data_IF_679088645164
#
_entry.id   IF_679088645164
#
_cell.length_a   1.000
_cell.length_b   1.000
_cell.length_c   1.000
_cell.angle_alpha   90.00
_cell.angle_beta   90.00
_cell.angle_gamma   90.00
#
_symmetry.space_group_name_H-M   'P 1'
#
loop_
_entity.id
_entity.type
_entity.pdbx_description
1 polymer ?
#
# COMPACT_ATOMS: atom_id res chain seq x y z
N UNK A 1 16.47 -16.55 14.21
CA UNK A 1 15.37 -16.49 12.91
C UNK A 1 15.50 -18.17 12.30
N UNK A 2 15.06 -18.71 12.68
CA UNK A 2 14.57 -20.58 12.49
C UNK A 2 13.24 -20.80 12.40
N UNK A 3 12.97 -21.40 11.00
CA UNK A 3 11.87 -22.13 10.64
C UNK A 3 12.43 -23.75 10.95
N UNK A 4 12.85 -24.06 11.88
CA UNK A 4 13.73 -25.15 12.12
C UNK A 4 12.94 -26.39 13.26
N UNK A 5 11.53 -25.80 13.70
CA UNK A 5 10.77 -26.49 14.81
C UNK A 5 9.98 -27.36 13.91
N UNK A 6 9.70 -27.20 12.42
CA UNK A 6 8.72 -27.75 11.77
C UNK A 6 9.04 -29.70 11.49
N UNK A 7 8.31 -30.55 12.19
CA UNK A 7 8.67 -31.65 12.16
C UNK A 7 8.36 -32.26 10.82
N UNK A 8 6.54 -31.71 10.60
CA UNK A 8 5.88 -32.51 9.34
C UNK A 8 5.92 -31.32 8.69
N UNK A 9 5.24 -31.28 7.23
CA UNK A 9 5.05 -30.72 5.90
C UNK A 9 3.67 -29.25 6.51
N UNK A 10 2.84 -29.73 7.13
CA UNK A 10 1.78 -29.18 7.96
C UNK A 10 2.73 -27.61 8.76
N UNK A 11 3.59 -28.08 9.28
CA UNK A 11 4.11 -27.26 10.46
C UNK A 11 4.69 -26.26 9.04
N UNK A 12 5.58 -26.62 8.47
CA UNK A 12 6.03 -25.50 7.54
C UNK A 12 5.11 -25.14 6.74
N UNK A 13 3.83 -26.05 6.11
CA UNK A 13 3.31 -24.62 4.98
C UNK A 13 2.67 -23.55 6.07
N UNK A 14 1.99 -24.08 7.38
CA UNK A 14 1.54 -22.97 8.44
C UNK A 14 2.74 -21.81 9.03
N UNK A 15 3.81 -21.98 9.23
CA UNK A 15 4.71 -20.79 9.19
C UNK A 15 5.56 -20.40 7.80
N UNK A 16 5.67 -20.97 7.28
CA UNK A 16 6.07 -19.98 5.99
C UNK A 16 5.70 -18.79 5.65
N UNK A 17 4.17 -18.64 5.25
CA UNK A 17 3.18 -17.51 5.14
C UNK A 17 3.56 -16.06 6.03
N UNK A 18 3.96 -16.61 7.10
CA UNK A 18 4.01 -15.55 8.22
C UNK A 18 5.77 -15.31 8.27
N UNK A 19 6.54 -16.11 7.85
CA UNK A 19 8.05 -15.60 7.30
C UNK A 19 8.05 -14.86 6.46
N UNK A 20 7.17 -15.23 5.09
CA UNK A 20 7.15 -14.51 4.01
C UNK A 20 6.79 -12.79 4.24
N UNK A 21 5.64 -12.93 4.71
CA UNK A 21 4.79 -11.39 5.02
C UNK A 21 6.13 -10.69 6.03
N UNK A 22 6.64 -11.08 7.00
CA UNK A 22 8.02 -10.51 8.00
C UNK A 22 8.61 -9.94 6.81
N UNK A 23 9.31 -10.77 6.08
CA UNK A 23 10.54 -10.09 4.82
C UNK A 23 9.77 -9.35 4.52
N UNK A 24 8.94 -9.30 3.65
CA UNK A 24 8.02 -8.23 2.55
C UNK A 24 7.78 -6.86 3.72
N UNK A 25 7.36 -6.68 5.14
CA UNK A 25 7.10 -6.29 5.86
C UNK A 25 8.62 -4.76 5.85
N UNK A 26 9.33 -6.00 6.39
CA UNK A 26 10.95 -5.24 6.74
C UNK A 26 11.55 -5.00 5.29
N UNK A 27 11.21 -5.39 4.10
CA UNK A 27 12.10 -5.20 2.69
C UNK A 27 11.38 -3.37 2.78
N UNK A 28 9.95 -3.41 2.91
CA UNK A 28 8.71 -2.31 2.57
C UNK A 28 9.72 -1.24 3.33
N UNK A 29 10.00 -1.28 4.52
CA UNK A 29 10.86 -0.48 5.42
C UNK A 29 11.91 0.10 4.90
N UNK A 30 13.07 -0.79 4.88
CA UNK A 30 14.32 -0.94 4.51
C UNK A 30 14.06 -0.15 2.82
N UNK A 31 13.41 0.07 1.98
CA UNK A 31 13.42 0.73 0.87
C UNK A 31 13.13 1.63 1.21
N UNK A 32 12.27 1.96 1.94
CA UNK A 32 12.14 3.60 2.31
C UNK A 32 12.16 4.36 3.16
N UNK A 33 13.77 3.66 4.01
CA UNK A 33 14.85 4.34 4.85
C UNK A 33 15.81 4.58 3.83
N UNK A 34 16.42 3.90 2.66
CA UNK A 34 17.35 3.74 1.97
C UNK A 34 17.20 5.07 0.74
N UNK A 35 15.57 5.19 0.11
CA UNK A 35 15.30 6.17 -0.34
C UNK A 35 14.84 7.55 -0.25
N UNK A 36 14.71 7.42 1.44
CA UNK A 36 13.93 8.27 1.80
C UNK A 36 13.77 9.88 1.59
N UNK A 37 15.63 10.25 0.95
CA UNK A 37 15.71 11.64 0.31
C UNK A 37 14.49 11.73 -1.12
N UNK A 38 14.30 10.46 -1.35
CA UNK A 38 13.56 10.83 -2.93
C UNK A 38 11.78 10.88 -2.02
N UNK A 39 11.24 10.14 -1.47
CA UNK A 39 9.97 9.99 -0.31
C UNK A 39 10.31 11.77 0.15
N UNK A 40 11.17 12.58 0.93
CA UNK A 40 11.35 13.60 1.30
C UNK A 40 10.55 14.84 0.09
N UNK A 41 11.79 14.55 -0.96
CA UNK A 41 11.62 15.40 -2.07
C UNK A 41 10.37 15.23 -2.41
N UNK A 42 9.37 13.88 -2.47
CA UNK A 42 7.87 13.78 -3.54
C UNK A 42 6.58 14.78 -1.79
N UNK A 43 7.48 14.62 -0.92
CA UNK A 43 6.18 15.45 0.09
C UNK A 43 6.91 16.54 0.06
N UNK A 44 8.07 17.60 -0.16
CA UNK A 44 8.24 18.80 -0.60
C UNK A 44 7.35 19.39 -1.90
N UNK A 45 7.32 18.50 -2.68
CA UNK A 45 6.50 18.92 -4.02
C UNK A 45 5.36 19.07 -4.09
N UNK A 46 4.80 17.79 -3.19
CA UNK A 46 3.11 17.88 -2.65
C UNK A 46 3.18 19.56 -2.13
N UNK A 47 3.72 20.21 -1.00
CA UNK A 47 3.51 20.79 -0.52
C UNK A 47 3.73 22.54 -1.35
N UNK A 48 4.43 22.10 -1.84
CA UNK A 48 4.93 23.26 -2.82
C UNK A 48 3.87 23.65 -4.16
N UNK A 49 3.65 22.35 -4.64
CA UNK A 49 2.08 22.17 -5.53
C UNK A 49 0.96 22.47 -5.05
N UNK A 50 0.34 22.44 -4.00
CA UNK A 50 -0.19 23.11 -2.89
C UNK A 50 -0.19 25.10 -2.74
N UNK A 51 1.14 25.05 -2.39
CA UNK A 51 0.92 26.84 -2.44
C UNK A 51 1.29 27.61 -3.46
N UNK A 52 1.39 26.74 -4.96
CA UNK A 52 1.37 27.75 -6.08
C UNK A 52 0.28 26.83 -7.31
N UNK A 53 -0.91 26.90 -6.61
CA UNK A 53 -2.26 26.90 -6.69
C UNK A 53 -2.74 28.42 -7.56
N UNK A 54 -3.21 28.30 -8.59
CA UNK A 54 -3.81 29.95 -9.38
C UNK A 54 -4.73 30.07 -8.87
N UNK A 55 -5.80 29.50 -9.34
CA UNK A 55 -7.24 29.63 -8.90
C UNK A 55 -7.88 28.56 -8.16
N UNK A 56 -9.30 28.43 -7.95
CA UNK A 56 -9.86 28.10 -6.99
C UNK A 56 -10.47 26.62 -7.79
N UNK A 57 -10.75 26.72 -8.96
CA UNK A 57 -10.87 25.50 -9.93
C UNK A 57 -9.85 24.27 -9.73
N UNK A 58 -8.24 25.02 -10.08
CA UNK A 58 -7.19 24.25 -9.74
C UNK A 58 -6.82 23.67 -8.23
N UNK A 59 -7.73 24.33 -7.03
CA UNK A 59 -7.67 23.94 -5.90
C UNK A 59 -8.23 23.12 -5.64
N UNK A 60 -9.45 23.26 -6.08
CA UNK A 60 -10.91 22.31 -6.16
C UNK A 60 -10.43 20.75 -6.84
N UNK A 61 -9.91 20.90 -7.95
CA UNK A 61 -9.37 19.53 -8.62
C UNK A 61 -8.29 18.88 -7.67
N UNK A 62 -7.60 19.10 -7.32
CA UNK A 62 -6.63 18.68 -6.29
C UNK A 62 -6.88 18.74 -4.74
N UNK A 63 -7.77 19.41 -4.09
CA UNK A 63 -8.66 18.59 -3.56
C UNK A 63 -9.53 17.52 -3.67
N UNK A 64 -9.96 17.09 -4.46
CA UNK A 64 -10.69 16.21 -4.49
C UNK A 64 -10.16 14.85 -4.92
N UNK A 65 -9.30 15.39 -5.30
CA UNK A 65 -8.36 13.93 -5.19
C UNK A 65 -7.29 13.73 -4.13
N UNK A 66 -7.48 14.68 -3.25
CA UNK A 66 -6.57 14.18 -1.64
C UNK A 66 -7.49 13.90 -0.85
N UNK A 67 -8.66 14.13 -1.24
CA UNK A 67 -9.94 13.56 -0.30
C UNK A 67 -10.20 11.98 -0.78
N UNK A 68 -10.21 11.56 -2.06
CA UNK A 68 -10.06 10.39 -2.78
C UNK A 68 -9.47 9.11 -2.13
N UNK A 69 -8.04 10.44 -1.76
CA UNK A 69 -6.82 9.50 -1.14
C UNK A 69 -6.31 9.42 -0.21
N UNK A 70 -7.23 10.21 0.58
CA UNK A 70 -7.58 10.13 2.19
C UNK A 70 -8.68 8.80 2.28
N UNK A 71 -9.66 8.74 1.54
CA UNK A 71 -10.66 7.88 1.37
C UNK A 71 -9.96 6.38 0.96
N UNK A 72 -9.37 6.28 -0.03
CA UNK A 72 -8.61 4.86 -0.04
C UNK A 72 -7.80 4.35 0.67
N UNK A 73 -7.03 6.11 1.85
CA UNK A 73 -5.88 4.91 2.76
C UNK A 73 -6.72 4.98 3.90
N UNK A 74 -7.98 5.40 4.00
CA UNK A 74 -8.87 4.57 5.37
C UNK A 74 -9.65 3.52 5.07
N UNK A 75 -9.76 3.54 3.66
CA UNK A 75 -10.53 2.20 3.84
C UNK A 75 -9.52 0.80 3.55
N UNK A 76 -8.35 1.18 3.11
CA UNK A 76 -7.03 0.42 3.20
C UNK A 76 -7.14 -0.22 4.63
N UNK A 77 -6.56 0.92 5.64
CA UNK A 77 -5.85 0.78 6.62
C UNK A 77 -7.27 -0.34 7.40
N UNK A 78 -8.05 -0.03 7.21
CA UNK A 78 -9.55 -1.13 8.13
C UNK A 78 -9.43 -2.17 7.35
N UNK A 79 -9.11 -2.65 6.19
CA UNK A 79 -9.04 -3.68 5.81
C UNK A 79 -7.79 -4.53 6.14
N UNK A 80 -6.88 -3.59 6.46
CA UNK A 80 -5.58 -4.50 6.62
C UNK A 80 -6.32 -4.89 8.05
N UNK A 81 -6.58 -4.41 9.16
CA UNK A 81 -6.66 -4.28 10.51
C UNK A 81 -7.70 -5.36 10.71
N UNK A 82 -8.63 -5.55 9.69
CA UNK A 82 -9.62 -6.90 9.78
C UNK A 82 -8.95 -7.93 9.32
N UNK A 83 -8.44 -8.04 8.79
CA UNK A 83 -7.36 -9.30 8.13
C UNK A 83 -6.36 -9.42 9.46
N UNK A 84 -5.72 -8.83 9.99
CA UNK A 84 -4.74 -9.08 10.81
C UNK A 84 -5.69 -9.37 12.49
N UNK A 85 -7.38 -8.75 12.68
CA UNK A 85 -7.86 -9.19 13.66
C UNK A 85 -7.94 -10.95 13.70
N UNK A 86 -8.47 -11.31 12.41
CA UNK A 86 -8.87 -12.92 11.91
C UNK A 86 -7.57 -13.44 12.13
N UNK A 87 -6.56 -13.26 12.03
CA UNK A 87 -5.16 -13.88 12.59
C UNK A 87 -4.87 -13.91 13.62
N UNK A 88 -5.21 -12.68 14.49
CA UNK A 88 -4.79 -12.61 16.01
C UNK A 88 -5.68 -13.58 16.93
N UNK A 89 -7.07 -13.66 16.11
CA UNK A 89 -8.36 -14.83 16.79
C UNK A 89 -8.05 -16.09 16.36
N UNK A 90 -6.95 -16.50 15.96
CA UNK A 90 -6.60 -17.83 14.90
C UNK A 90 -6.22 -18.68 16.55
N UNK A 91 -5.73 -18.68 17.56
CA UNK A 91 -5.20 -19.32 18.77
C UNK A 91 -6.65 -19.35 20.10
N UNK A 92 -7.84 -18.09 19.83
CA UNK A 92 -8.32 -17.87 20.79
C UNK A 92 -9.43 -18.69 19.82
N UNK A 93 -10.28 -19.02 18.99
CA UNK A 93 -11.27 -19.64 18.04
C UNK A 93 -11.35 -20.80 19.22
N UNK A 94 -10.74 -21.87 18.81
CA UNK A 94 -10.30 -22.66 19.30
C UNK A 94 -10.75 -23.09 20.83
N UNK A 95 -10.27 -21.97 21.71
CA UNK A 95 -10.20 -22.02 23.31
C UNK A 95 -12.07 -21.70 23.86
N UNK A 96 -12.66 -20.28 22.88
CA UNK A 96 -13.81 -20.43 23.12
C UNK A 96 -15.18 -20.73 22.37
N UNK A 97 -14.70 -22.13 21.36
CA UNK A 97 -15.52 -23.00 21.18
C UNK A 97 -15.42 -24.22 22.06
N UNK A 98 -14.60 -24.44 22.67
CA UNK A 98 -14.06 -25.86 23.57
C UNK A 98 -14.75 -25.63 25.04
N UNK A 99 -15.96 -26.31 25.33
CA UNK A 99 -16.54 -26.02 26.45
C UNK A 99 -16.48 -26.60 27.68
N UNK A 100 -15.38 -27.74 27.37
CA UNK A 100 -15.02 -28.56 28.63
C UNK A 100 -14.08 -27.93 29.77
N UNK A 101 -14.72 -27.83 30.62
CA UNK A 101 -14.04 -26.91 31.96
C UNK A 101 -13.05 -28.36 32.72
N UNK A 102 -12.81 -29.65 32.53
CA UNK A 102 -12.70 -30.54 32.96
C UNK A 102 -10.98 -30.75 33.27
N UNK A 103 -10.51 -30.66 31.87
CA UNK A 103 -9.52 -31.12 31.65
C UNK A 103 -8.20 -30.05 31.88
N UNK A 104 -7.60 -30.11 33.05
CA UNK A 104 -6.37 -29.17 33.37
C UNK A 104 -5.02 -29.70 32.79
N UNK A 105 -5.12 -30.02 31.50
CA UNK A 105 -3.52 -31.05 31.11
C UNK A 105 -3.92 -30.48 29.97
N UNK A 106 -4.55 -29.45 29.27
CA UNK A 106 -4.29 -29.17 28.05
C UNK A 106 -3.05 -28.53 27.35
N UNK A 107 -2.67 -28.76 26.15
CA UNK A 107 -1.32 -27.97 25.68
C UNK A 107 -1.31 -26.56 25.70
N UNK A 108 -0.56 -26.15 25.46
CA UNK A 108 -0.46 -24.41 25.62
C UNK A 108 -0.75 -23.95 24.44
N UNK A 109 -1.34 -22.97 24.33
CA UNK A 109 -1.49 -22.12 22.75
C UNK A 109 -0.45 -22.13 21.77
N UNK A 110 -0.62 -22.67 20.99
CA UNK A 110 0.34 -22.54 19.85
C UNK A 110 0.81 -20.77 19.57
N UNK A 111 1.76 -20.44 19.85
CA UNK A 111 2.17 -18.86 19.75
C UNK A 111 1.35 -18.30 18.06
N UNK A 112 0.88 -17.17 18.07
CA UNK A 112 0.50 -16.39 17.09
C UNK A 112 1.66 -16.54 15.76
N UNK A 113 2.70 -16.34 16.32
CA UNK A 113 4.24 -16.87 15.57
C UNK A 113 4.81 -18.08 16.12
N UNK A 114 4.76 -18.88 15.50
CA UNK A 114 6.24 -19.91 16.04
C UNK A 114 7.26 -19.62 15.98
N UNK A 115 8.09 -18.63 17.05
CA UNK A 115 9.39 -18.22 17.16
C UNK A 115 10.04 -18.88 18.36
N UNK A 116 11.32 -19.48 18.28
CA UNK A 116 11.95 -20.07 19.07
C UNK A 116 12.53 -19.23 19.97
N UNK A 117 12.53 -18.65 21.79
CA UNK A 117 13.17 -17.31 22.27
C UNK A 117 14.52 -18.36 22.95
N UNK A 118 14.73 -19.23 22.82
CA UNK A 118 16.23 -19.94 23.51
C UNK A 118 15.40 -20.18 24.74
N UNK A 119 14.40 -19.82 25.37
CA UNK A 119 13.56 -20.04 26.48
C UNK A 119 12.71 -21.23 26.57
N UNK A 120 12.21 -22.11 27.74
CA UNK A 120 10.90 -22.52 27.57
C UNK A 120 9.90 -21.68 27.47
N UNK A 121 8.92 -21.91 26.39
CA UNK A 121 7.75 -20.92 26.23
C UNK A 121 6.90 -20.95 27.28
N UNK A 122 6.85 -22.49 28.24
CA UNK A 122 5.78 -22.42 28.76
C UNK A 122 6.17 -21.65 29.89
N UNK A 123 7.25 -21.53 31.13
CA UNK A 123 7.77 -20.45 31.62
C UNK A 123 6.99 -18.99 31.41
N UNK A 124 7.62 -18.79 29.97
CA UNK A 124 7.88 -17.28 29.70
C UNK A 124 6.61 -16.92 28.85
N UNK A 125 5.52 -17.46 28.71
CA UNK A 125 4.53 -17.72 27.64
C UNK A 125 3.81 -15.91 27.68
N UNK A 126 3.25 -15.44 28.78
CA UNK A 126 2.69 -14.07 28.87
C UNK A 126 3.47 -13.23 27.79
N UNK A 127 5.17 -12.77 28.69
CA UNK A 127 6.19 -11.82 28.10
C UNK A 127 6.36 -12.03 26.62
N UNK A 128 6.41 -13.51 26.49
CA UNK A 128 6.81 -13.86 24.95
C UNK A 128 5.22 -13.32 23.97
N UNK A 129 4.27 -13.69 24.36
CA UNK A 129 3.11 -12.79 23.75
C UNK A 129 3.01 -12.09 23.25
N UNK A 130 3.41 -10.93 24.30
CA UNK A 130 3.02 -9.50 24.47
C UNK A 130 3.97 -9.15 23.49
N UNK A 131 5.63 -9.28 23.29
CA UNK A 131 6.64 -9.29 22.35
C UNK A 131 5.80 -9.79 20.95
N UNK A 132 5.38 -10.72 20.67
CA UNK A 132 4.84 -11.26 19.42
C UNK A 132 3.75 -10.40 18.96
N UNK A 133 2.72 -10.00 20.01
CA UNK A 133 1.66 -8.91 19.07
C UNK A 133 1.94 -7.14 18.92
N UNK A 134 2.86 -7.00 20.12
CA UNK A 134 3.63 -5.69 19.59
C UNK A 134 5.14 -6.00 18.34
N UNK A 135 5.39 -7.09 18.01
CA UNK A 135 6.12 -7.10 17.29
C UNK A 135 4.46 -6.74 15.55
N UNK A 136 4.10 -8.00 15.70
CA UNK A 136 2.63 -7.63 14.52
C UNK A 136 2.19 -6.48 14.61
N UNK A 137 1.98 -5.33 15.55
CA UNK A 137 1.53 -4.26 15.09
C UNK A 137 2.40 -3.29 15.03
N UNK A 138 3.45 -2.95 14.70
CA UNK A 138 4.51 -2.50 14.58
C UNK A 138 5.19 -2.90 13.38
N UNK A 139 4.96 -4.32 12.82
CA UNK A 139 5.09 -4.51 11.30
C UNK A 139 3.90 -4.05 10.30
N UNK A 140 2.72 -4.14 11.07
CA UNK A 140 1.30 -4.11 9.97
C UNK A 140 0.85 -2.41 9.98
N UNK A 141 1.75 -1.99 10.75
CA UNK A 141 1.61 -0.33 11.02
C UNK A 141 2.61 0.08 9.89
N UNK A 142 3.90 -0.34 10.16
CA UNK A 142 4.78 0.33 9.37
C UNK A 142 4.43 0.44 7.56
N UNK A 143 3.60 -1.16 7.51
CA UNK A 143 3.43 -1.88 6.60
C UNK A 143 2.51 -0.70 5.91
N UNK A 144 1.44 -0.40 6.52
CA UNK A 144 0.02 0.49 6.21
C UNK A 144 1.18 1.70 5.63
N UNK A 145 1.85 2.32 6.69
CA UNK A 145 2.46 3.76 6.09
C UNK A 145 3.06 3.79 5.04
N UNK A 146 3.76 2.70 4.39
CA UNK A 146 3.99 2.69 2.99
C UNK A 146 3.44 2.42 2.23
N UNK A 147 2.30 1.72 2.20
CA UNK A 147 1.52 1.89 0.80
C UNK A 147 0.49 2.72 0.80
N UNK A 148 -0.08 3.53 2.41
CA UNK A 148 -1.02 4.73 2.30
C UNK A 148 0.07 5.98 1.70
N UNK A 149 1.44 6.12 1.65
CA UNK A 149 2.30 6.86 1.42
C UNK A 149 1.71 7.02 0.19
N UNK A 150 2.19 5.53 -0.75
CA UNK A 150 2.13 4.97 -2.19
C UNK A 150 0.66 5.66 -2.67
N UNK A 151 -0.69 5.86 -2.29
CA UNK A 151 -1.48 5.81 -2.33
C UNK A 151 -1.91 7.89 -2.77
N UNK A 152 -1.16 8.63 -1.67
CA UNK A 152 -1.04 9.46 -1.63
C UNK A 152 -0.19 10.25 -2.48
N UNK A 153 0.97 9.49 -2.60
CA UNK A 153 1.44 9.90 -3.87
C UNK A 153 1.39 9.83 -5.20
N UNK A 154 0.75 8.93 -5.58
CA UNK A 154 -0.03 8.26 -6.98
C UNK A 154 -1.39 9.55 -7.24
N UNK A 155 -2.05 9.76 -5.56
CA UNK A 155 -3.61 10.51 -6.45
C UNK A 155 -3.00 11.84 -6.38
N UNK A 156 -2.25 12.24 -5.59
CA UNK A 156 -1.17 13.74 -5.84
C UNK A 156 -1.06 13.80 -7.54
N UNK A 157 -0.16 12.78 -7.68
CA UNK A 157 0.33 12.94 -9.38
C UNK A 157 -0.96 12.57 -10.61
N UNK A 158 -2.32 12.36 -10.23
CA UNK A 158 -3.51 12.16 -11.07
C UNK A 158 -4.03 13.37 -10.93
N UNK A 159 -4.60 14.10 -10.14
CA UNK A 159 -5.10 15.58 -9.32
C UNK A 159 -4.04 16.38 -10.06
N UNK A 160 -2.71 16.32 -10.40
CA UNK A 160 -2.08 17.34 -11.00
C UNK A 160 -1.72 17.45 -12.77
N UNK A 161 -2.16 16.04 -13.43
CA UNK A 161 -2.18 15.69 -14.83
C UNK A 161 -3.75 16.22 -15.14
N UNK A 162 -4.65 16.07 -14.17
CA UNK A 162 -5.70 16.79 -14.56
C UNK A 162 -5.87 18.17 -14.79
N UNK A 163 -5.07 18.78 -13.52
CA UNK A 163 -4.95 20.09 -13.38
C UNK A 163 -4.37 20.41 -14.70
N UNK A 164 -2.98 19.88 -15.60
CA UNK A 164 -2.91 20.14 -16.31
C UNK A 164 -3.17 20.24 -18.04
N UNK A 165 -4.18 18.92 -17.57
CA UNK A 165 -5.51 18.76 -18.74
C UNK A 165 -6.32 19.94 -18.35
N UNK A 166 -7.05 20.38 -17.25
CA UNK A 166 -7.99 21.81 -17.54
C UNK A 166 -7.02 23.24 -18.04
N UNK A 167 -5.79 23.33 -17.63
CA UNK A 167 -5.26 24.53 -17.77
C UNK A 167 -5.34 24.01 -20.11
N UNK A 168 -4.85 22.96 -20.23
CA UNK A 168 -5.03 22.68 -22.03
C UNK A 168 -6.11 23.23 -22.60
N UNK A 169 -7.19 22.68 -22.03
CA UNK A 169 -8.35 22.76 -22.41
C UNK A 169 -9.10 24.69 -22.41
N UNK A 170 -8.81 25.22 -21.09
CA UNK A 170 -8.65 26.38 -21.57
C UNK A 170 -7.90 27.52 -22.60
N UNK A 171 -6.63 27.25 -22.49
CA UNK A 171 -5.65 27.25 -24.16
C UNK A 171 -6.49 27.01 -25.50
N UNK A 172 -6.88 25.97 -25.15
CA UNK A 172 -7.56 25.31 -26.09
C UNK A 172 -8.67 26.06 -26.93
N UNK A 173 -9.44 26.57 -26.05
CA UNK A 173 -10.65 27.18 -25.95
C UNK A 173 -10.77 28.76 -26.66
N UNK A 174 -10.03 28.98 -25.94
CA UNK A 174 -9.36 31.04 -26.74
C UNK A 174 -9.08 30.60 -28.00
N UNK A 175 -8.34 29.67 -28.60
CA UNK A 175 -7.73 29.70 -29.97
C UNK A 175 -8.66 29.77 -31.02
N UNK A 176 -9.93 29.31 -30.87
CA UNK A 176 -11.36 28.96 -31.93
C UNK A 176 -11.87 30.83 -32.10
N UNK A 177 -11.84 31.43 -31.23
CA UNK A 177 -12.00 32.35 -31.64
C UNK A 177 -11.23 33.70 -31.64
N UNK A 178 -9.72 34.04 -32.04
CA UNK A 178 -8.57 34.48 -32.41
C UNK A 178 -7.32 34.48 -31.93
N UNK A 179 -6.90 33.32 -32.86
CA UNK A 179 -5.17 33.04 -32.71
C UNK A 179 -4.70 33.78 -33.99
N UNK A 180 -4.36 35.57 -33.67
CA UNK A 180 -3.67 35.94 -33.95
C UNK A 180 -2.21 35.93 -33.49
N UNK A 181 -1.33 35.19 -33.81
CA UNK A 181 0.24 35.12 -34.03
C UNK A 181 0.59 37.03 -33.85
N UNK A 182 0.70 37.28 -32.92
CA UNK A 182 1.01 38.79 -32.82
C UNK A 182 2.56 38.54 -31.90
N UNK A 183 3.40 39.21 -33.02
CA UNK A 183 5.09 38.51 -33.06
C UNK A 183 5.37 39.01 -31.66
N UNK A 184 5.08 39.34 -30.67
CA UNK A 184 5.64 39.83 -29.23
C UNK A 184 5.61 38.43 -28.48
N UNK A 185 6.53 38.04 -28.21
CA UNK A 185 6.27 36.46 -27.41
C UNK A 185 6.19 36.95 -25.84
N UNK A 186 6.71 37.98 -25.29
CA UNK A 186 6.91 38.81 -24.12
C UNK A 186 5.27 39.25 -23.62
N UNK A 187 4.38 39.42 -24.33
CA UNK A 187 3.05 40.27 -23.84
C UNK A 187 2.13 39.23 -24.00
N UNK A 188 1.84 38.00 -25.02
CA UNK A 188 1.01 36.85 -24.73
C UNK A 188 1.00 36.06 -24.16
N UNK A 189 -0.27 36.41 -23.21
CA UNK A 189 -0.69 35.72 -21.81
C UNK A 189 -0.82 34.08 -22.54
N UNK A 190 -1.51 33.74 -23.45
CA UNK A 190 -1.87 32.11 -23.83
C UNK A 190 0.18 31.28 -24.35
N UNK A 191 0.90 32.44 -24.89
CA UNK A 191 1.86 31.50 -24.58
C UNK A 191 2.81 31.71 -22.87
N UNK A 192 2.17 32.20 -22.39
CA UNK A 192 2.86 32.23 -21.06
C UNK A 192 2.20 31.46 -20.57
N UNK A 193 0.89 30.86 -20.64
CA UNK A 193 -0.18 29.71 -19.96
C UNK A 193 0.57 28.53 -20.43
N UNK A 194 0.88 28.46 -21.69
CA UNK A 194 1.14 27.33 -22.56
C UNK A 194 2.44 26.88 -21.68
N UNK A 195 3.63 28.05 -21.78
CA UNK A 195 4.71 27.58 -21.02
C UNK A 195 4.62 27.20 -19.62
N UNK A 196 3.94 27.90 -18.78
CA UNK A 196 3.31 27.49 -17.35
C UNK A 196 3.20 25.72 -17.52
N UNK A 197 2.21 25.32 -18.71
CA UNK A 197 1.86 24.51 -18.50
C UNK A 197 2.77 23.23 -18.90
N UNK A 198 3.22 23.42 -19.82
CA UNK A 198 4.43 22.58 -20.34
C UNK A 198 6.02 22.52 -18.66
N UNK A 199 5.85 23.71 -17.89
CA UNK A 199 6.55 23.70 -16.77
C UNK A 199 6.19 22.40 -16.30
N UNK A 200 4.99 23.03 -15.56
CA UNK A 200 3.84 22.09 -14.39
C UNK A 200 4.19 20.45 -15.16
N UNK A 201 3.99 20.13 -16.50
CA UNK A 201 3.82 18.93 -17.25
C UNK A 201 5.32 18.06 -16.87
N UNK A 202 6.71 18.97 -17.26
CA UNK A 202 7.28 18.60 -16.55
C UNK A 202 8.45 18.17 -15.21
N UNK A 203 7.74 19.10 -14.37
CA UNK A 203 7.63 18.69 -12.78
C UNK A 203 6.92 17.50 -12.32
N UNK A 204 5.32 17.13 -12.58
CA UNK A 204 5.01 15.94 -12.27
C UNK A 204 5.64 14.62 -12.80
N UNK A 205 6.23 15.09 -14.14
CA UNK A 205 6.73 13.90 -14.67
C UNK A 205 8.10 13.43 -13.72
N UNK A 206 9.00 14.42 -13.15
CA UNK A 206 10.04 14.18 -12.58
C UNK A 206 9.76 13.27 -11.04
N UNK A 207 8.28 13.64 -10.82
CA UNK A 207 7.26 13.20 -9.16
C UNK A 207 7.35 12.10 -9.43
N UNK A 208 6.57 12.07 -10.70
CA UNK A 208 6.24 10.33 -10.94
C UNK A 208 7.58 9.40 -11.10
N UNK A 209 8.37 9.96 -12.05
CA UNK A 209 9.70 8.99 -11.84
C UNK A 209 10.46 8.81 -10.58
N UNK A 210 10.57 9.88 -9.38
CA UNK A 210 10.71 9.99 -8.59
C UNK A 210 10.03 8.89 -7.20
N UNK A 211 8.43 8.68 -7.67
CA UNK A 211 7.45 7.40 -7.28
C UNK A 211 7.96 6.18 -7.25
N UNK A 212 8.26 6.04 -8.75
CA UNK A 212 8.99 5.03 -9.47
C UNK A 212 10.06 4.65 -9.66
N UNK A 213 11.32 4.93 -8.97
CA UNK A 213 12.24 4.28 -8.37
C UNK A 213 12.20 4.03 -7.43
N UNK A 214 11.36 4.59 -6.50
CA UNK A 214 11.47 4.21 -5.22
C UNK A 214 10.32 2.61 -5.02
N UNK A 215 9.23 2.36 -5.83
CA UNK A 215 8.37 2.05 -5.26
C UNK A 215 8.55 0.61 -6.06
N UNK A 216 9.12 0.75 -7.68
CA UNK A 216 9.49 -0.30 -8.38
C UNK A 216 10.49 -1.38 -7.74
N UNK A 217 11.34 -0.83 -6.72
CA UNK A 217 12.13 -1.94 -5.64
C UNK A 217 11.18 -2.25 -4.63
N UNK A 218 10.67 -1.34 -4.06
CA UNK A 218 8.90 -2.51 -2.99
C UNK A 218 8.60 -3.61 -3.83
N UNK A 219 7.97 -3.05 -4.40
CA UNK A 219 7.00 -3.78 -5.81
C UNK A 219 7.82 -5.48 -6.38
N UNK A 220 9.54 -4.85 -6.72
CA UNK A 220 10.26 -6.11 -7.18
C UNK A 220 9.92 -7.38 -6.21
N UNK A 221 9.97 -7.23 -5.10
CA UNK A 221 10.17 -8.51 -3.74
C UNK A 221 9.02 -8.32 -3.56
N UNK A 222 8.19 -7.56 -2.83
CA UNK A 222 6.74 -7.78 -2.17
C UNK A 222 5.76 -8.21 -3.73
N UNK A 223 5.56 -8.06 -4.82
CA UNK A 223 5.24 -8.94 -5.72
C UNK A 223 5.26 -10.26 -5.72
N UNK A 224 6.25 -10.47 -6.05
CA UNK A 224 6.98 -12.15 -6.12
C UNK A 224 6.44 -12.94 -5.05
N UNK A 225 7.24 -12.22 -3.64
CA UNK A 225 6.92 -13.32 -2.57
C UNK A 225 5.30 -13.21 -2.27
N UNK A 226 4.65 -12.12 -2.28
CA UNK A 226 3.00 -12.28 -2.29
C UNK A 226 2.49 -13.36 -3.01
N UNK A 227 3.26 -13.45 -4.22
CA UNK A 227 2.63 -14.90 -5.22
C UNK A 227 2.84 -15.99 -4.98
N UNK A 228 4.16 -16.13 -4.56
CA UNK A 228 4.46 -17.53 -3.59
C UNK A 228 3.74 -17.52 -2.05
N UNK A 229 3.50 -16.59 -1.32
CA UNK A 229 2.69 -16.71 -0.37
C UNK A 229 1.30 -17.04 -0.79
N UNK A 230 0.74 -16.38 -1.06
CA UNK A 230 -0.62 -16.95 -1.92
C UNK A 230 -1.12 -17.84 -2.46
N UNK A 231 -0.13 -18.59 -3.14
CA UNK A 231 -0.12 -20.06 -3.53
C UNK A 231 0.16 -20.64 -2.19
N UNK A 232 0.83 -20.30 -1.46
CA UNK A 232 0.68 -21.69 -0.32
C UNK A 232 -0.68 -21.12 0.51
N UNK A 233 -1.04 -20.05 0.77
CA UNK A 233 -2.09 -20.07 1.61
C UNK A 233 -3.76 -20.69 0.95
N UNK A 234 -3.37 -20.47 -0.43
CA UNK A 234 -4.42 -20.76 -1.14
C UNK A 234 -4.36 -22.85 -1.40
N UNK A 235 -3.35 -23.22 -1.44
CA UNK A 235 -3.60 -24.51 -1.00
C UNK A 235 -3.86 -25.13 0.45
N UNK A 236 -3.64 -24.21 1.42
CA UNK A 236 -4.08 -24.65 2.87
C UNK A 236 -5.44 -23.89 2.57
N UNK A 237 -5.99 -22.91 1.97
CA UNK A 237 -7.72 -23.02 1.89
C UNK A 237 -8.53 -24.11 1.46
N UNK A 238 -7.51 -24.84 0.42
CA UNK A 238 -8.29 -25.87 -0.39
C UNK A 238 -8.10 -28.05 0.79
N UNK A 239 -6.97 -27.46 1.36
CA UNK A 239 -6.79 -28.49 2.49
C UNK A 239 -7.74 -28.09 3.42
N UNK A 240 -8.09 -27.09 4.16
CA UNK A 240 -9.45 -26.74 4.84
C UNK A 240 -10.71 -27.14 4.86
N UNK A 241 -11.01 -26.93 3.42
CA UNK A 241 -12.50 -27.10 3.09
C UNK A 241 -13.31 -27.35 3.59
N UNK A 242 -13.13 -28.93 4.36
CA UNK A 242 -14.05 -29.50 5.38
C UNK A 242 -13.84 -29.44 7.03
N UNK A 243 -12.90 -28.45 7.14
CA UNK A 243 -12.38 -27.93 8.78
C UNK A 243 -12.82 -26.77 8.40
N UNK A 244 -14.08 -25.81 9.18
CA UNK A 244 -14.74 -24.55 9.16
C UNK A 244 -13.85 -23.85 10.19
N UNK A 245 -13.17 -24.33 11.79
CA UNK A 245 -12.46 -23.99 12.26
C UNK A 245 -11.08 -23.37 12.20
N UNK A 246 -10.78 -24.24 11.14
CA UNK A 246 -8.85 -24.10 10.89
C UNK A 246 -8.94 -23.68 9.22
N UNK A 247 -9.97 -23.43 8.68
CA UNK A 247 -10.28 -22.51 7.43
C UNK A 247 -9.99 -21.01 7.41
N UNK A 248 -10.37 -20.60 8.62
CA UNK A 248 -10.91 -18.76 8.41
C UNK A 248 -9.56 -18.29 8.71
N UNK A 249 -7.85 -18.83 8.93
CA UNK A 249 -6.86 -18.18 8.85
C UNK A 249 -6.41 -17.88 7.46
N UNK A 250 -6.06 -19.25 7.04
CA UNK A 250 -5.79 -19.80 5.15
C UNK A 250 -6.26 -18.72 4.72
N UNK A 251 -8.09 -18.67 4.86
CA UNK A 251 -8.26 -18.16 4.02
C UNK A 251 -8.62 -16.33 4.29
N UNK A 252 -8.40 -15.61 5.13
CA UNK A 252 -8.01 -14.43 6.01
C UNK A 252 -6.85 -13.95 5.04
N UNK A 253 -5.77 -14.90 4.98
CA UNK A 253 -4.55 -14.46 4.62
C UNK A 253 -4.59 -14.55 2.83
N UNK A 254 -5.16 -15.19 2.36
CA UNK A 254 -5.32 -15.32 1.34
C UNK A 254 -6.41 -14.09 0.36
N UNK A 255 -7.42 -14.03 0.74
CA UNK A 255 -7.91 -12.79 0.64
C UNK A 255 -7.03 -11.62 1.15
N UNK A 256 -6.48 -11.36 1.44
CA UNK A 256 -6.18 -10.31 2.29
C UNK A 256 -5.06 -9.78 1.12
N UNK A 257 -4.19 -10.99 0.63
CA UNK A 257 -3.18 -11.11 0.11
C UNK A 257 -3.61 -10.41 -1.32
N UNK A 258 -4.84 -10.81 -1.83
CA UNK A 258 -5.47 -10.81 -3.29
C UNK A 258 -5.82 -9.22 -2.82
N UNK A 259 -6.55 -8.84 -1.72
CA UNK A 259 -7.02 -7.52 -1.74
C UNK A 259 -5.54 -5.94 -2.17
N UNK A 260 -4.75 -6.80 -0.82
CA UNK A 260 -3.70 -6.13 -1.07
C UNK A 260 -2.95 -5.77 -2.53
N UNK A 261 -2.78 -6.92 -3.22
CA UNK A 261 -2.14 -6.51 -4.71
C UNK A 261 -3.10 -5.95 -5.41
N UNK A 262 -4.49 -6.14 -5.18
CA UNK A 262 -5.35 -5.43 -6.39
C UNK A 262 -5.32 -3.90 -5.94
N UNK A 263 -5.24 -3.93 -4.84
CA UNK A 263 -4.87 -2.01 -4.49
C UNK A 263 -3.75 -1.25 -5.19
N UNK A 264 -2.82 -2.42 -4.75
CA UNK A 264 -1.68 -1.25 -5.29
C UNK A 264 -1.43 -1.59 -7.16
N UNK A 265 -2.12 -2.32 -7.87
CA UNK A 265 -2.34 -2.37 -8.91
C UNK A 265 -3.06 -1.09 -9.62
N UNK A 266 -4.03 -1.17 -8.86
CA UNK A 266 -5.04 -0.22 -9.39
C UNK A 266 -4.77 0.67 -8.52
N UNK A 267 -4.07 1.55 -7.95
CA UNK A 267 -3.17 2.76 -7.79
C UNK A 267 -2.50 2.90 -9.38
N UNK A 268 -1.93 2.40 -9.74
CA UNK A 268 -0.62 1.92 -10.46
C UNK A 268 -1.45 2.03 -12.09
N UNK A 269 -2.12 1.38 -12.34
CA UNK A 269 -3.42 1.90 -13.37
C UNK A 269 -3.55 3.44 -13.29
N UNK A 270 -4.35 4.16 -12.18
CA UNK A 270 -4.69 5.68 -12.29
C UNK A 270 -3.38 6.11 -12.82
N UNK A 271 -2.24 5.75 -12.48
CA UNK A 271 -1.22 6.96 -13.30
C UNK A 271 -1.57 6.30 -14.82
N UNK A 272 -1.44 5.57 -15.24
CA UNK A 272 -1.19 5.43 -16.87
C UNK A 272 -2.05 6.20 -17.47
N UNK A 273 -3.72 5.78 -16.96
CA UNK A 273 -4.67 6.70 -17.11
C UNK A 273 -5.10 8.19 -17.41
N UNK A 274 -4.35 8.62 -16.35
CA UNK A 274 -4.22 9.97 -16.03
C UNK A 274 -2.84 10.82 -16.83
N UNK A 275 -1.91 9.57 -16.89
CA UNK A 275 -0.53 10.37 -17.91
C UNK A 275 -1.04 10.85 -19.34
N UNK A 276 -2.00 10.07 -20.00
CA UNK A 276 -2.12 9.91 -21.33
C UNK A 276 -3.66 11.51 -21.41
N UNK A 277 -3.66 11.67 -20.64
CA UNK A 277 -4.98 12.79 -20.58
C UNK A 277 -4.60 14.05 -21.06
N UNK A 278 -3.69 14.84 -20.49
CA UNK A 278 -2.85 15.94 -21.21
C UNK A 278 -2.89 15.81 -23.01
N UNK A 279 -2.74 14.86 -23.24
CA UNK A 279 -2.60 14.09 -25.02
C UNK A 279 -3.68 14.54 -25.75
N UNK A 280 -5.13 13.75 -24.64
CA UNK A 280 -6.30 13.75 -25.17
C UNK A 280 -6.87 15.07 -25.57
N UNK A 281 -6.63 15.74 -24.60
CA UNK A 281 -7.37 17.27 -24.51
C UNK A 281 -6.90 18.18 -25.23
N UNK A 282 -5.56 18.04 -26.05
CA UNK A 282 -4.59 18.62 -27.07
C UNK A 282 -5.41 18.96 -28.70
#
# INVERSE_FOLDING_TARGET
MYVLAATNMNDIMESVPSVILSIIFSWKVVIIMFDIKKVKYCLQSIEKDWQLLNTNTERTILQRHAEYGQFLATAYAIFVHVMQICYILKPIIPRLLDNDITNSTKPIPKLVYPVEYGVDIDQYFYPISIHCYLALFAHSFGTIAVDILYCILIQHACGMFTIIEHILEEVGKDNNANFQFKLNKTTDIDYKKALNCLRKHLQVIKFVESIESVFTKVFLISVNLNVICGSISGIQVILNLDNPGTILTPLALYTGQLGHLFIQFWQAQFILDYSTIPWESM
#
